data_IF_013326090778
#
_entry.id   IF_013326090778
#
_cell.length_a   1.000
_cell.length_b   1.000
_cell.length_c   1.000
_cell.angle_alpha   90.00
_cell.angle_beta   90.00
_cell.angle_gamma   90.00
#
_symmetry.space_group_name_H-M   'P 1'
#
loop_
_entity.id
_entity.type
_entity.pdbx_description
1 polymer ?
#
# COMPACT_ATOMS: atom_id res chain seq x y z
N UNK A 1 26.21 28.36 18.75
CA UNK A 1 26.29 27.49 17.59
C UNK A 1 25.17 26.30 18.35
N UNK A 2 24.55 25.97 17.45
CA UNK A 2 23.49 25.03 17.78
C UNK A 2 24.33 24.14 17.15
N UNK A 3 24.89 22.95 17.77
CA UNK A 3 24.76 21.73 17.30
C UNK A 3 23.98 21.05 16.24
N UNK A 4 24.58 20.80 14.96
CA UNK A 4 23.73 20.30 14.04
C UNK A 4 23.49 18.43 14.31
N UNK A 5 22.11 18.09 14.58
CA UNK A 5 22.53 17.12 14.73
C UNK A 5 22.62 16.25 13.26
N UNK A 6 23.39 15.02 13.43
CA UNK A 6 23.83 14.14 12.39
C UNK A 6 23.04 14.09 11.56
N UNK A 7 22.72 13.81 10.36
CA UNK A 7 21.72 13.34 9.25
C UNK A 7 21.26 12.10 10.12
N UNK A 8 19.49 11.97 10.58
CA UNK A 8 18.99 10.61 10.66
C UNK A 8 19.65 9.87 9.73
N UNK A 9 19.97 8.16 10.23
CA UNK A 9 19.70 7.40 9.99
C UNK A 9 18.27 5.99 10.30
N UNK A 10 17.70 5.72 9.35
CA UNK A 10 17.06 4.78 9.41
C UNK A 10 17.50 3.18 10.07
N UNK A 11 17.26 2.97 10.93
CA UNK A 11 17.04 1.50 11.62
C UNK A 11 16.76 0.64 10.08
N UNK A 12 18.34 -0.01 10.02
CA UNK A 12 17.36 -1.27 9.24
C UNK A 12 17.12 -2.54 9.47
N UNK A 13 16.19 -3.54 9.40
CA UNK A 13 16.04 -4.80 9.29
C UNK A 13 17.24 -5.43 8.67
N UNK A 14 17.92 -6.29 9.77
CA UNK A 14 18.60 -7.70 9.72
C UNK A 14 18.48 -8.52 9.62
N UNK A 15 17.99 -9.53 8.53
CA UNK A 15 17.47 -10.74 9.17
C UNK A 15 18.83 -11.61 9.68
N UNK A 16 19.71 -12.58 10.66
CA UNK A 16 20.43 -12.95 10.50
C UNK A 16 20.86 -14.17 9.60
N UNK A 17 19.89 -14.37 8.93
CA UNK A 17 20.34 -15.48 7.76
C UNK A 17 19.96 -15.37 6.45
N UNK A 18 19.12 -14.26 6.19
CA UNK A 18 18.78 -13.81 4.78
C UNK A 18 19.05 -12.37 4.60
N UNK A 19 20.56 -12.00 3.75
CA UNK A 19 20.46 -10.82 3.33
C UNK A 19 19.14 -10.52 2.40
N UNK A 20 18.56 -9.50 2.48
CA UNK A 20 17.36 -9.25 1.59
C UNK A 20 17.86 -7.97 0.28
N UNK A 21 18.01 -7.51 -0.79
CA UNK A 21 18.49 -6.81 -1.21
C UNK A 21 17.63 -5.44 -1.30
N UNK A 22 18.98 -4.80 -0.97
CA UNK A 22 18.58 -3.50 -1.01
C UNK A 22 18.29 -2.68 -1.88
N UNK A 23 17.02 -2.53 -2.52
CA UNK A 23 17.28 -1.41 -3.72
C UNK A 23 17.46 -0.52 -3.63
N UNK A 24 18.61 0.41 -4.79
CA UNK A 24 18.53 1.49 -4.58
C UNK A 24 17.70 2.20 -5.67
N UNK A 25 17.34 3.16 -5.95
CA UNK A 25 16.12 3.82 -6.65
C UNK A 25 15.98 3.62 -7.86
N UNK A 26 17.47 3.33 -8.74
CA UNK A 26 17.70 3.09 -10.62
C UNK A 26 17.44 1.64 -10.36
N UNK A 27 17.83 1.11 -9.29
CA UNK A 27 17.27 -0.91 -9.44
C UNK A 27 16.11 -1.11 -9.43
N UNK A 28 14.92 -0.16 -8.48
CA UNK A 28 13.55 -0.24 -8.18
C UNK A 28 12.82 0.50 -9.79
N UNK A 29 13.13 1.40 -10.71
CA UNK A 29 12.57 2.11 -11.22
C UNK A 29 12.92 1.12 -12.63
N UNK A 30 14.18 0.96 -13.15
CA UNK A 30 14.54 -0.28 -13.85
C UNK A 30 13.46 -1.67 -13.42
N UNK A 31 13.01 -2.07 -12.24
CA UNK A 31 12.09 -3.38 -12.00
C UNK A 31 10.96 -2.90 -12.43
N UNK A 32 10.53 -1.72 -11.99
CA UNK A 32 9.14 -1.63 -12.37
C UNK A 32 8.79 -0.43 -13.51
N UNK A 33 9.27 -0.69 -14.60
CA UNK A 33 9.51 0.35 -15.92
C UNK A 33 8.80 -0.77 -17.09
N UNK A 34 7.20 -0.28 -17.15
CA UNK A 34 6.82 -0.79 -17.94
C UNK A 34 5.86 -1.68 -17.76
N UNK A 35 5.89 -1.82 -16.20
CA UNK A 35 4.62 -2.79 -15.20
C UNK A 35 4.28 -2.24 -14.42
N UNK A 36 3.11 -2.25 -14.45
CA UNK A 36 1.71 -1.45 -13.83
C UNK A 36 1.63 -2.27 -12.12
N UNK A 37 1.89 -1.47 -11.30
CA UNK A 37 1.66 -1.78 -9.74
C UNK A 37 0.33 -1.27 -9.66
N UNK A 38 -0.38 -2.49 -9.09
CA UNK A 38 -1.96 -2.17 -8.37
C UNK A 38 -1.99 -2.58 -6.81
N UNK A 39 -2.04 -1.46 -6.36
CA UNK A 39 -1.86 -2.27 -4.64
C UNK A 39 -3.28 -1.67 -4.29
N UNK A 40 -4.13 -3.00 -3.51
CA UNK A 40 -5.53 -2.47 -3.01
C UNK A 40 -5.46 -2.97 -1.29
N UNK A 41 -5.84 -2.38 -0.51
CA UNK A 41 -5.85 -2.61 0.95
C UNK A 41 -5.81 -1.48 1.56
N UNK A 42 -6.03 -1.26 3.04
CA UNK A 42 -6.78 -0.64 3.97
C UNK A 42 -5.55 0.97 3.81
N UNK A 43 -5.33 2.10 5.49
CA UNK A 43 -4.83 2.70 5.34
C UNK A 43 -2.82 2.21 5.60
N UNK A 44 -2.57 1.23 5.78
CA UNK A 44 -1.42 0.61 6.24
C UNK A 44 -0.77 0.45 4.62
N UNK A 45 -1.21 -0.21 3.90
CA UNK A 45 -1.38 -0.48 2.22
C UNK A 45 -0.96 0.87 1.95
N UNK A 46 -1.86 2.02 1.97
CA UNK A 46 -1.60 3.28 1.59
C UNK A 46 -0.52 3.93 1.80
N UNK A 47 0.29 4.15 2.75
CA UNK A 47 1.60 4.16 3.00
C UNK A 47 2.64 3.31 2.75
N UNK A 48 2.24 2.17 2.65
CA UNK A 48 3.33 2.00 1.58
C UNK A 48 3.53 1.93 0.61
N UNK A 49 2.28 2.29 -0.41
CA UNK A 49 2.35 2.79 -1.31
C UNK A 49 2.90 4.12 -1.29
N UNK A 50 2.77 5.29 -0.96
CA UNK A 50 3.23 6.82 -0.75
C UNK A 50 4.74 6.52 -0.36
N UNK A 51 5.02 6.07 0.31
CA UNK A 51 6.79 5.61 0.48
C UNK A 51 7.20 5.27 -0.50
N UNK A 52 6.87 4.41 -1.59
CA UNK A 52 7.80 3.63 -2.32
C UNK A 52 7.55 4.43 -3.90
N UNK A 53 6.38 5.48 -4.08
CA UNK A 53 6.33 6.64 -4.68
C UNK A 53 6.92 7.25 -4.85
N UNK A 54 7.39 8.09 -3.20
CA UNK A 54 8.08 8.86 -3.13
C UNK A 54 9.63 8.13 -3.15
N UNK A 55 9.98 7.06 -2.79
CA UNK A 55 11.40 6.79 -3.21
C UNK A 55 11.71 6.73 -4.36
N UNK A 56 10.59 6.30 -5.75
CA UNK A 56 10.77 5.96 -7.38
C UNK A 56 11.17 7.55 -7.79
N UNK A 57 10.36 9.04 -7.37
CA UNK A 57 10.25 9.99 -7.55
C UNK A 57 11.25 11.15 -6.87
N UNK A 58 12.08 10.83 -5.91
CA UNK A 58 12.98 11.56 -5.15
C UNK A 58 14.11 10.56 -4.69
N UNK A 59 14.21 9.32 -5.03
CA UNK A 59 15.74 9.01 -5.19
C UNK A 59 16.01 8.29 -3.67
N UNK A 60 15.42 8.78 -2.22
CA UNK A 60 15.33 8.36 -0.90
C UNK A 60 14.16 8.12 -0.51
N UNK A 61 13.97 8.01 0.72
CA UNK A 61 12.87 7.40 1.26
C UNK A 61 11.91 8.43 1.94
N UNK A 62 11.16 8.70 2.40
CA UNK A 62 10.30 9.75 3.16
C UNK A 62 10.92 9.35 4.75
N UNK A 63 11.00 10.59 5.03
CA UNK A 63 11.50 11.04 6.73
C UNK A 63 10.16 10.27 7.97
N UNK A 64 11.56 9.82 8.60
CA UNK A 64 10.65 7.99 9.00
C UNK A 64 9.73 8.91 10.72
N UNK A 65 9.74 10.80 11.01
CA UNK A 65 9.30 11.04 12.30
C UNK A 65 9.12 12.45 12.25
N UNK A 66 7.86 12.61 13.30
CA UNK A 66 7.78 13.80 13.44
C UNK A 66 8.93 14.78 14.25
N UNK A 67 8.70 16.06 13.65
CA UNK A 67 9.98 16.95 14.04
C UNK A 67 10.62 16.84 12.96
N UNK A 68 11.75 16.03 12.38
CA UNK A 68 12.53 15.92 11.69
C UNK A 68 12.41 17.35 10.25
N UNK A 69 13.65 18.04 9.85
CA UNK A 69 13.65 18.80 8.81
C UNK A 69 12.83 17.84 7.49
N UNK A 70 12.15 19.09 6.82
CA UNK A 70 11.31 18.62 5.92
C UNK A 70 9.84 18.04 5.92
N UNK A 71 9.15 18.15 6.92
CA UNK A 71 7.79 18.29 7.35
C UNK A 71 6.45 18.95 6.24
N UNK A 72 5.27 18.39 6.20
CA UNK A 72 5.17 17.33 6.75
C UNK A 72 5.58 15.93 6.32
N UNK A 73 5.64 14.15 6.84
CA UNK A 73 5.91 13.08 6.74
C UNK A 73 5.00 12.95 5.83
N UNK A 74 4.91 12.62 4.30
CA UNK A 74 3.91 11.77 3.62
C UNK A 74 3.23 10.67 3.94
N UNK A 75 3.86 10.03 5.47
CA UNK A 75 3.39 8.34 5.79
C UNK A 75 2.43 9.02 7.03
N UNK A 76 2.99 10.20 7.25
CA UNK A 76 2.24 10.23 8.48
C UNK A 76 0.82 11.29 8.44
N UNK A 77 -0.42 10.87 8.34
CA UNK A 77 -1.26 11.74 8.41
C UNK A 77 -1.95 13.11 9.34
N UNK A 78 -1.17 12.77 10.82
CA UNK A 78 -1.85 13.68 11.74
C UNK A 78 -0.99 14.71 11.80
N UNK A 79 0.42 14.61 10.82
CA UNK A 79 1.61 15.55 10.52
C UNK A 79 0.73 16.76 9.52
N UNK A 80 -0.50 16.83 9.07
CA UNK A 80 -0.65 17.41 8.09
C UNK A 80 -2.08 18.43 8.16
N UNK A 81 -2.65 17.99 9.58
CA UNK A 81 -3.70 18.25 9.76
C UNK A 81 -5.12 17.85 9.28
N UNK A 82 -5.85 18.28 8.77
CA UNK A 82 -7.28 18.13 8.01
C UNK A 82 -6.98 16.55 7.17
N UNK A 83 -8.11 16.12 6.83
CA UNK A 83 -7.75 14.94 6.18
C UNK A 83 -7.70 15.97 4.48
N UNK A 84 -8.12 16.46 4.43
CA UNK A 84 -7.92 17.31 3.16
C UNK A 84 -6.81 17.87 2.48
N UNK A 85 -5.69 18.44 3.48
CA UNK A 85 -4.40 18.83 3.64
C UNK A 85 -3.74 17.58 3.41
N UNK A 86 -3.80 16.52 4.22
CA UNK A 86 -2.91 15.67 4.07
C UNK A 86 -2.84 14.67 2.51
N UNK A 87 -4.37 14.93 1.51
CA UNK A 87 -4.87 14.52 0.43
C UNK A 87 -4.12 15.46 -0.38
N UNK A 88 -4.39 17.14 -0.48
CA UNK A 88 -3.70 17.50 -1.35
C UNK A 88 -2.11 18.00 -1.33
N UNK A 89 -1.19 17.84 0.30
CA UNK A 89 -0.44 17.37 0.23
C UNK A 89 0.28 16.15 -0.42
N UNK A 90 0.02 15.09 0.13
CA UNK A 90 0.68 14.29 -0.54
C UNK A 90 0.13 13.67 -2.39
N UNK A 91 -0.46 14.82 -2.99
CA UNK A 91 -0.71 14.41 -4.28
C UNK A 91 0.09 15.67 -4.72
N UNK A 92 0.52 16.96 -4.58
CA UNK A 92 0.81 18.00 -5.00
C UNK A 92 2.46 18.06 -4.74
N UNK A 93 2.93 16.99 -4.10
CA UNK A 93 4.05 17.55 -4.13
C UNK A 93 4.79 16.21 -5.18
N UNK A 94 4.17 15.36 -5.80
CA UNK A 94 4.67 14.48 -6.91
C UNK A 94 4.70 15.19 -8.52
N UNK A 95 4.67 16.70 -8.16
CA UNK A 95 5.01 17.49 -9.76
C UNK A 95 3.84 17.26 -10.26
N UNK A 96 2.79 16.64 -9.99
CA UNK A 96 1.46 16.76 -10.92
C UNK A 96 1.03 14.98 -11.60
N UNK A 97 2.70 14.45 -10.89
CA UNK A 97 2.45 12.82 -11.71
C UNK A 97 1.41 12.19 -10.90
N UNK A 98 1.41 12.59 -9.34
CA UNK A 98 -0.08 11.60 -8.63
C UNK A 98 -1.58 12.47 -8.99
N UNK A 99 -2.17 12.10 -8.96
CA UNK A 99 -3.88 11.86 -9.05
C UNK A 99 -4.44 11.37 -7.71
N UNK A 100 -5.22 12.04 -7.23
CA UNK A 100 -6.03 11.63 -6.20
C UNK A 100 -7.88 11.84 -6.26
N UNK A 101 -8.33 10.63 -5.76
CA UNK A 101 -9.67 10.80 -6.13
C UNK A 101 -10.10 10.30 -4.40
N UNK A 102 -9.70 11.35 -3.22
CA UNK A 102 -10.11 11.43 -2.22
C UNK A 102 -10.73 12.52 -1.65
N UNK A 103 -11.77 11.73 -0.71
CA UNK A 103 -12.77 12.18 0.40
C UNK A 103 -12.52 11.50 1.57
N UNK A 104 -12.57 12.27 2.50
CA UNK A 104 -12.96 11.80 3.85
C UNK A 104 -13.88 12.16 4.72
N UNK A 105 -15.27 11.45 5.15
CA UNK A 105 -15.57 12.39 6.51
C UNK A 105 -15.79 11.50 7.78
N UNK A 106 -15.15 10.01 7.70
CA UNK A 106 -14.56 9.25 8.52
C UNK A 106 -13.85 8.18 7.93
N UNK A 107 -13.75 7.53 9.28
CA UNK A 107 -12.61 6.23 9.13
C UNK A 107 -13.40 5.27 8.41
N UNK A 108 -14.45 5.06 7.84
CA UNK A 108 -15.04 4.20 6.80
C UNK A 108 -15.79 4.99 5.88
N UNK A 109 -16.20 6.22 5.97
CA UNK A 109 -16.57 6.46 4.52
C UNK A 109 -15.93 7.59 4.05
N UNK A 110 -14.72 7.02 3.60
CA UNK A 110 -13.47 7.77 2.75
C UNK A 110 -13.10 7.58 1.43
N UNK A 111 -13.40 7.02 0.55
CA UNK A 111 -13.10 6.66 -1.26
C UNK A 111 -12.05 7.36 -1.27
N UNK A 112 -10.92 6.45 -1.76
CA UNK A 112 -9.58 6.73 -1.63
C UNK A 112 -8.87 6.00 -2.93
N UNK A 113 -8.85 6.87 -4.06
CA UNK A 113 -8.31 6.05 -5.17
C UNK A 113 -6.72 6.83 -5.28
N UNK A 114 -5.64 6.64 -5.91
CA UNK A 114 -4.37 7.44 -6.27
C UNK A 114 -3.77 6.46 -7.21
N UNK A 115 -3.32 7.07 -8.20
CA UNK A 115 -2.56 6.89 -9.59
C UNK A 115 -1.40 8.19 -10.08
N UNK A 116 -0.46 7.10 -9.96
CA UNK A 116 1.25 7.58 -9.89
C UNK A 116 1.49 7.22 -11.41
N UNK A 117 1.88 8.11 -11.92
CA UNK A 117 2.66 7.80 -13.58
C UNK A 117 3.79 8.95 -13.61
N UNK A 118 4.94 8.40 -13.82
CA UNK A 118 6.33 9.49 -14.31
C UNK A 118 6.67 8.63 -15.30
N UNK A 119 6.77 9.46 -16.74
CA UNK A 119 7.10 8.15 -17.59
C UNK A 119 6.86 7.03 -17.97
N UNK A 120 7.61 5.61 -17.99
CA UNK A 120 7.26 4.39 -18.24
C UNK A 120 6.47 4.01 -16.11
N UNK A 121 7.12 4.36 -15.46
CA UNK A 121 6.30 3.94 -14.21
C UNK A 121 5.15 4.58 -13.93
N UNK A 122 4.29 3.07 -13.81
CA UNK A 122 2.77 3.70 -13.33
C UNK A 122 2.28 2.89 -12.15
N UNK A 123 2.28 3.73 -11.10
CA UNK A 123 1.41 2.53 -9.83
C UNK A 123 0.14 3.10 -9.11
N UNK A 124 -1.05 2.16 -8.82
CA UNK A 124 -2.17 2.56 -8.43
C UNK A 124 -2.35 2.08 -7.09
N UNK A 125 -3.52 3.23 -6.25
CA UNK A 125 -3.80 2.21 -4.68
C UNK A 125 -5.44 2.35 -5.04
N UNK A 126 -6.04 1.65 -4.37
CA UNK A 126 -7.41 1.70 -4.25
C UNK A 126 -7.74 1.40 -2.50
N UNK A 127 -8.13 2.06 -1.64
CA UNK A 127 -8.95 1.96 -0.54
C UNK A 127 -9.82 0.29 -0.51
N UNK A 128 -9.20 -0.43 0.45
CA UNK A 128 -9.93 -1.42 0.77
C UNK A 128 -10.03 -1.87 2.12
N UNK A 129 -11.25 -1.82 2.99
CA UNK A 129 -11.28 -2.23 4.37
C UNK A 129 -11.46 -3.76 4.88
N UNK A 130 -11.32 -4.43 3.98
CA UNK A 130 -11.75 -5.90 4.24
C UNK A 130 -13.35 -6.20 4.07
N UNK A 131 -13.74 -7.91 3.54
CA UNK A 131 -14.53 -8.05 3.97
C UNK A 131 -15.01 -8.43 5.18
N UNK A 132 -16.14 -8.40 5.72
CA UNK A 132 -17.45 -8.04 4.94
C UNK A 132 -17.66 -6.14 4.73
N UNK A 133 -16.84 -5.48 5.72
CA UNK A 133 -16.94 -3.68 5.92
C UNK A 133 -17.10 -3.17 4.65
N UNK A 134 -16.85 -3.30 3.89
CA UNK A 134 -16.50 -2.16 2.31
C UNK A 134 -16.48 -3.14 1.08
N UNK A 135 -17.66 -2.82 -0.02
CA UNK A 135 -17.22 -3.32 -1.17
C UNK A 135 -15.84 -2.59 -1.90
N UNK A 136 -15.34 -3.23 -2.74
CA UNK A 136 -14.30 -2.09 -3.36
C UNK A 136 -14.73 -0.91 -4.39
N UNK A 137 -14.50 -0.01 -4.42
CA UNK A 137 -14.88 1.22 -4.43
C UNK A 137 -14.09 2.56 -5.14
N UNK A 138 -14.54 3.26 -6.13
CA UNK A 138 -13.46 4.92 -6.37
C UNK A 138 -14.26 5.02 -7.31
N UNK A 139 -13.29 6.19 -7.67
CA UNK A 139 -14.09 7.02 -8.73
C UNK A 139 -13.72 7.33 -9.98
N UNK A 140 -14.39 7.69 -11.36
CA UNK A 140 -13.48 7.44 -12.64
C UNK A 140 -12.55 8.85 -12.34
N UNK A 141 -11.59 8.82 -13.85
CA UNK A 141 -11.23 10.33 -14.43
C UNK A 141 -9.66 9.98 -13.97
N UNK A 142 -9.02 8.96 -14.25
CA UNK A 142 -7.67 8.00 -14.68
C UNK A 142 -7.61 7.24 -14.95
N UNK A 143 -6.35 7.65 -16.28
CA UNK A 143 -6.42 6.05 -16.95
C UNK A 143 -6.61 5.36 -16.95
N UNK A 144 -7.08 4.06 -17.38
CA UNK A 144 -7.81 4.43 -18.98
C UNK A 144 -9.43 5.39 -18.87
N UNK A 145 -9.74 5.51 -17.13
CA UNK A 145 -11.10 6.27 -17.31
C UNK A 145 -11.15 7.70 -17.18
N UNK A 146 -10.22 8.74 -18.13
CA UNK A 146 -10.45 9.96 -18.14
C UNK A 146 -11.23 10.53 -18.47
N UNK A 147 -12.13 10.36 -18.92
CA UNK A 147 -13.42 10.78 -19.30
C UNK A 147 -14.40 11.92 -18.02
N UNK A 148 -14.22 11.67 -16.90
CA UNK A 148 -14.67 12.20 -15.88
C UNK A 148 -14.63 13.37 -14.82
N UNK A 149 -15.27 14.23 -14.51
CA UNK A 149 -15.26 15.15 -13.84
C UNK A 149 -13.97 15.04 -12.94
N UNK A 150 -13.28 16.37 -13.05
CA UNK A 150 -11.99 16.25 -11.85
C UNK A 150 -12.22 16.83 -10.50
N UNK A 151 -11.73 16.39 -9.91
CA UNK A 151 -12.56 17.15 -8.09
C UNK A 151 -10.82 17.47 -7.40
N UNK A 152 -10.66 18.14 -6.34
CA UNK A 152 -9.47 18.73 -5.89
C UNK A 152 -9.13 17.66 -4.74
N UNK A 153 -7.85 17.34 -4.53
CA UNK A 153 -7.69 15.55 -3.27
C UNK A 153 -8.53 16.37 -2.18
N UNK A 154 -9.05 15.68 -1.55
CA UNK A 154 -9.53 15.96 -0.42
C UNK A 154 -11.18 16.41 -0.25
N UNK A 155 -11.81 16.82 -1.55
CA UNK A 155 -12.98 17.62 -1.84
C UNK A 155 -13.43 16.56 -2.93
N UNK A 156 -13.38 15.45 -3.36
CA UNK A 156 -14.06 14.62 -4.24
C UNK A 156 -15.59 14.08 -3.48
N UNK A 157 -16.20 13.61 -4.32
CA UNK A 157 -17.41 13.20 -4.20
C UNK A 157 -17.51 12.45 -2.65
N UNK A 158 -18.34 11.90 -1.41
CA UNK A 158 -18.16 10.91 -0.39
C UNK A 158 -19.00 9.30 -1.44
N UNK A 159 -20.08 9.86 -2.53
CA UNK A 159 -20.56 8.81 -3.17
C UNK A 159 -19.55 8.02 -4.40
N UNK A 160 -18.67 6.94 -3.88
CA UNK A 160 -18.42 6.63 -5.65
C UNK A 160 -18.69 6.85 -6.94
N UNK A 161 -18.27 6.41 -7.79
CA UNK A 161 -18.78 6.66 -9.00
C UNK A 161 -19.24 5.07 -9.30
N UNK A 162 -18.33 4.10 -8.31
CA UNK A 162 -18.60 2.60 -8.57
C UNK A 162 -18.28 1.94 -7.47
N UNK A 163 -19.07 0.79 -6.90
CA UNK A 163 -18.94 -0.16 -5.94
C UNK A 163 -19.14 -1.04 -6.46
N UNK A 164 -18.50 -2.18 -6.28
CA UNK A 164 -18.42 -3.70 -6.32
C UNK A 164 -18.11 -4.88 -5.25
N UNK A 165 -18.80 -5.82 -5.16
CA UNK A 165 -17.82 -6.70 -4.55
C UNK A 165 -16.53 -6.48 -4.86
N UNK A 166 -15.39 -7.20 -4.24
CA UNK A 166 -13.58 -7.11 -4.35
C UNK A 166 -13.17 -7.96 -6.09
N UNK A 167 -13.85 -9.06 -5.60
CA UNK A 167 -13.82 -9.64 -7.13
C UNK A 167 -14.33 -9.40 -8.49
N UNK A 168 -15.39 -8.65 -8.24
CA UNK A 168 -15.66 -8.20 -9.46
C UNK A 168 -15.29 -6.62 -9.81
N UNK A 169 -14.78 -5.82 -8.91
CA UNK A 169 -14.14 -4.93 -9.01
C UNK A 169 -12.51 -5.16 -9.40
N UNK A 170 -11.95 -6.37 -9.08
CA UNK A 170 -10.71 -6.47 -9.79
C UNK A 170 -11.35 -7.22 -11.14
N UNK A 171 -12.05 -7.53 -11.66
CA UNK A 171 -12.80 -8.50 -12.63
C UNK A 171 -12.82 -7.27 -13.91
N UNK A 172 -13.41 -5.82 -13.11
CA UNK A 172 -14.48 -5.01 -14.32
C UNK A 172 -13.73 -3.77 -14.23
N UNK A 173 -13.38 -3.52 -12.97
CA UNK A 173 -11.81 -2.35 -13.60
C UNK A 173 -10.59 -2.10 -13.01
N UNK A 174 -10.18 -3.41 -12.03
CA UNK A 174 -8.87 -3.75 -12.13
C UNK A 174 -8.20 -4.20 -13.28
N UNK A 175 -8.35 -5.00 -13.74
CA UNK A 175 -8.19 -5.29 -14.79
C UNK A 175 -7.77 -4.55 -16.56
N UNK A 176 -8.64 -3.51 -16.19
CA UNK A 176 -8.87 -2.77 -17.09
C UNK A 176 -7.65 -1.55 -16.83
N UNK A 177 -6.90 -1.43 -15.50
CA UNK A 177 -5.25 -0.65 -15.39
C UNK A 177 -4.29 -1.28 -16.12
N UNK A 178 -4.70 -2.39 -16.53
CA UNK A 178 -3.38 -3.68 -17.31
C UNK A 178 -2.74 -4.32 -16.27
N UNK A 179 -2.84 -4.29 -14.81
CA UNK A 179 -1.17 -4.83 -14.01
C UNK A 179 -0.62 -5.79 -14.33
N UNK A 180 0.72 -5.40 -14.50
CA UNK A 180 1.98 -6.49 -13.90
C UNK A 180 1.95 -6.91 -12.84
N UNK A 181 1.39 -6.03 -12.15
CA UNK A 181 1.31 -6.71 -10.30
C UNK A 181 0.42 -6.51 -9.44
N UNK A 182 -0.50 -7.50 -9.08
CA UNK A 182 -1.75 -6.60 -8.02
C UNK A 182 -0.59 -7.37 -6.40
N UNK A 183 -1.19 -6.16 -5.61
CA UNK A 183 -0.80 -6.79 -4.28
C UNK A 183 -2.26 -6.40 -3.57
N UNK A 184 -2.25 -7.16 -3.01
CA UNK A 184 -3.97 -7.34 -2.06
C UNK A 184 -3.53 -7.39 -0.81
N UNK A 185 -4.01 -6.61 0.33
CA UNK A 185 -4.45 -7.05 1.86
C UNK A 185 -5.44 -7.19 2.00
N UNK A 186 -5.78 -8.20 2.83
CA UNK A 186 -6.85 -7.82 3.49
C UNK A 186 -7.68 -6.79 4.68
N UNK A 187 -6.71 -5.75 4.84
CA UNK A 187 -6.81 -4.82 6.01
C UNK A 187 -7.13 -5.28 7.31
N UNK A 188 -6.42 -4.34 8.49
CA UNK A 188 -6.46 -4.66 9.39
C UNK A 188 -7.68 -4.49 10.15
N UNK A 189 -8.67 -3.13 9.54
CA UNK A 189 -9.74 -2.83 9.98
C UNK A 189 -11.52 -3.59 9.70
N UNK A 190 -10.65 -4.82 9.40
CA UNK A 190 -11.96 -5.66 9.08
C UNK A 190 -12.64 -5.78 10.29
N UNK A 191 -13.72 -5.89 10.24
CA UNK A 191 -14.90 -6.32 12.12
C UNK A 191 -14.28 -7.67 12.60
N UNK A 192 -15.83 -8.50 11.43
CA UNK A 192 -15.19 -9.97 11.77
C UNK A 192 -14.11 -10.26 11.37
N UNK A 193 -13.29 -10.94 12.50
CA UNK A 193 -11.84 -11.30 12.73
C UNK A 193 -11.73 -13.01 12.63
N UNK A 194 -12.81 -13.63 12.07
CA UNK A 194 -12.79 -15.25 11.57
C UNK A 194 -12.72 -14.98 9.82
N UNK A 195 -12.23 -16.46 9.16
CA UNK A 195 -11.80 -16.17 7.77
C UNK A 195 -13.19 -15.94 7.19
N UNK A 196 -12.66 -15.39 5.89
CA UNK A 196 -13.54 -15.52 4.60
C UNK A 196 -14.15 -17.18 4.51
N UNK A 197 -15.40 -17.18 3.88
CA UNK A 197 -15.28 -18.47 2.75
C UNK A 197 -14.64 -18.53 2.04
N UNK A 198 -14.22 -20.21 1.81
CA UNK A 198 -12.72 -20.31 0.98
C UNK A 198 -13.32 -20.22 -0.59
N UNK A 199 -14.30 -20.33 -1.14
CA UNK A 199 -14.91 -19.59 -2.50
C UNK A 199 -14.63 -17.93 -2.39
N UNK A 200 -15.23 -17.40 -1.55
CA UNK A 200 -14.65 -16.32 -1.83
C UNK A 200 -13.62 -15.88 -1.79
N UNK A 201 -12.26 -16.28 -1.32
CA UNK A 201 -10.79 -16.14 -1.36
C UNK A 201 -10.49 -16.72 -3.04
N UNK A 202 -11.11 -17.89 -3.08
CA UNK A 202 -10.52 -18.39 -4.42
C UNK A 202 -11.33 -17.39 -5.71
N UNK A 203 -12.62 -16.55 -5.40
CA UNK A 203 -13.11 -16.10 -6.39
C UNK A 203 -12.10 -14.88 -6.41
N UNK A 204 -11.57 -14.16 -5.45
CA UNK A 204 -11.09 -13.18 -5.64
C UNK A 204 -9.14 -13.31 -6.53
N UNK A 205 -8.88 -14.58 -5.87
CA UNK A 205 -7.49 -15.25 -6.19
C UNK A 205 -7.20 -15.19 -7.78
N UNK A 206 -8.88 -16.41 -8.16
CA UNK A 206 -8.87 -16.60 -9.64
C UNK A 206 -8.92 -14.98 -10.53
N UNK A 207 -9.84 -13.83 -9.84
CA UNK A 207 -9.75 -12.57 -10.45
C UNK A 207 -8.41 -12.17 -10.90
N UNK A 208 -7.68 -11.72 -9.70
CA UNK A 208 -6.34 -11.54 -9.51
C UNK A 208 -5.39 -11.91 -10.90
N UNK A 209 -5.20 -13.47 -10.90
CA UNK A 209 -4.75 -13.88 -12.42
C UNK A 209 -4.99 -13.82 -13.45
N UNK A 210 -6.56 -13.57 -13.64
CA UNK A 210 -7.04 -12.94 -14.53
C UNK A 210 -6.51 -11.31 -14.98
N UNK A 211 -6.85 -10.95 -14.00
CA UNK A 211 -6.47 -9.15 -14.14
C UNK A 211 -5.08 -8.85 -14.55
N UNK A 212 -3.88 -10.08 -13.86
CA UNK A 212 -2.32 -9.90 -14.56
C UNK A 212 -1.82 -10.59 -15.81
N UNK A 213 -2.89 -11.57 -16.35
CA UNK A 213 -2.26 -12.15 -17.38
C UNK A 213 -2.45 -11.12 -18.61
N UNK A 214 -2.60 -10.75 -18.99
CA UNK A 214 -2.88 -9.48 -20.14
C UNK A 214 -1.23 -8.99 -20.16
N UNK A 215 -0.48 -8.77 -18.97
CA UNK A 215 0.99 -8.31 -19.17
C UNK A 215 1.62 -9.47 -18.64
N UNK A 216 1.31 -11.08 -18.33
CA UNK A 216 2.14 -11.94 -18.06
C UNK A 216 2.67 -11.80 -16.56
N UNK A 217 1.93 -11.25 -16.03
CA UNK A 217 2.11 -10.37 -14.41
C UNK A 217 1.88 -11.52 -13.31
N UNK A 218 2.03 -11.22 -12.30
CA UNK A 218 1.76 -11.86 -11.32
C UNK A 218 0.99 -11.18 -9.68
N UNK A 219 0.61 -12.00 -8.98
CA UNK A 219 -0.50 -11.39 -8.10
C UNK A 219 0.47 -11.85 -6.85
N UNK A 220 0.22 -11.11 -5.65
CA UNK A 220 1.40 -10.72 -4.05
C UNK A 220 0.02 -10.64 -2.99
N UNK A 221 -0.13 -11.55 -2.07
CA UNK A 221 -1.29 -11.45 -0.68
C UNK A 221 0.03 -11.09 0.15
N UNK A 222 -0.34 -10.07 0.54
CA UNK A 222 0.64 -9.25 1.27
C UNK A 222 0.02 -9.37 2.62
N UNK A 223 0.14 -10.28 4.02
CA UNK A 223 0.08 -10.38 5.30
C UNK A 223 -0.51 -9.25 6.33
N UNK A 224 -1.72 -8.92 7.44
CA UNK A 224 -1.93 -8.18 7.79
C UNK A 224 -1.05 -7.62 8.76
N UNK A 225 -0.32 -6.07 8.73
CA UNK A 225 0.74 -6.22 9.47
C UNK A 225 0.33 -6.17 11.06
N UNK A 226 1.16 -6.24 12.10
CA UNK A 226 1.22 -6.56 12.92
C UNK A 226 0.85 -5.32 13.85
N UNK A 227 -0.59 -5.18 14.64
CA UNK A 227 -0.80 -4.06 15.56
C UNK A 227 -1.39 -4.51 16.77
N UNK A 228 -1.03 -3.37 18.07
CA UNK A 228 -0.48 -3.45 19.04
C UNK A 228 -1.40 -3.23 20.32
N UNK A 229 -3.27 -2.83 19.81
CA UNK A 229 -3.95 -2.21 21.52
C UNK A 229 -4.99 -3.26 20.86
N UNK A 230 -5.36 -3.20 21.88
CA UNK A 230 -7.28 -3.42 21.70
C UNK A 230 -7.78 -4.65 21.10
N UNK A 231 -8.72 -4.34 20.39
CA UNK A 231 -9.53 -4.70 18.87
C UNK A 231 -8.90 -4.76 17.63
N UNK A 232 -7.23 -4.04 17.28
CA UNK A 232 -6.64 -4.39 16.51
C UNK A 232 -5.34 -5.08 16.47
N UNK A 233 -5.26 -5.99 17.62
CA UNK A 233 -4.49 -7.29 17.91
C UNK A 233 -4.73 -7.81 16.71
N UNK A 234 -3.37 -7.97 15.87
CA UNK A 234 -3.51 -8.98 14.83
C UNK A 234 -2.44 -10.07 15.51
N UNK A 235 -2.93 -11.30 15.50
CA UNK A 235 -1.78 -12.40 15.42
C UNK A 235 -1.15 -13.01 14.12
N UNK A 236 -0.29 -14.15 14.59
CA UNK A 236 -0.06 -14.39 12.83
C UNK A 236 -0.66 -15.28 12.14
N UNK A 237 -1.92 -15.78 13.25
CA UNK A 237 -3.13 -17.08 12.34
C UNK A 237 -4.02 -16.00 11.65
N UNK A 238 -4.25 -14.68 11.34
CA UNK A 238 -4.86 -13.58 10.92
C UNK A 238 -5.27 -13.88 9.59
N UNK A 239 -4.37 -14.24 8.52
CA UNK A 239 -4.43 -14.35 6.91
C UNK A 239 -4.03 -15.91 6.88
N UNK A 240 -4.09 -17.32 7.57
CA UNK A 240 -3.70 -18.49 7.48
C UNK A 240 -4.16 -18.83 6.17
N UNK A 241 -5.87 -18.66 6.47
CA UNK A 241 -6.61 -19.25 5.36
C UNK A 241 -6.45 -18.30 4.02
N UNK A 242 -6.06 -17.22 4.04
CA UNK A 242 -5.70 -16.29 2.97
C UNK A 242 -4.70 -16.70 2.07
N UNK A 243 -3.21 -17.02 3.16
CA UNK A 243 -2.02 -17.37 2.64
C UNK A 243 -2.38 -18.86 1.75
N UNK A 244 -3.33 -19.64 3.28
CA UNK A 244 -3.09 -21.18 2.34
C UNK A 244 -3.86 -21.14 0.75
N UNK A 245 -5.06 -20.14 0.52
CA UNK A 245 -5.83 -19.80 -0.69
C UNK A 245 -4.54 -18.98 -1.77
N UNK A 246 -3.65 -18.69 -1.36
CA UNK A 246 -2.80 -17.52 -1.69
C UNK A 246 -2.02 -19.34 -2.69
N UNK A 247 -1.39 -19.63 -1.96
CA UNK A 247 -0.15 -20.61 -2.10
C UNK A 247 -0.91 -21.99 -3.26
N UNK A 248 -2.70 -22.11 -3.31
CA UNK A 248 -3.37 -22.83 -4.17
C UNK A 248 -3.43 -21.98 -5.14
N UNK A 249 -3.57 -21.03 -5.11
CA UNK A 249 -3.55 -20.12 -6.70
C UNK A 249 -2.10 -19.47 -7.28
N UNK A 250 -1.52 -20.04 -6.60
CA UNK A 250 0.31 -19.66 -7.40
C UNK A 250 0.22 -17.82 -7.02
N UNK A 251 -0.22 -17.42 -6.06
CA UNK A 251 -0.08 -15.88 -5.51
C UNK A 251 0.93 -16.07 -5.09
N UNK A 252 2.47 -15.30 -4.62
CA UNK A 252 3.37 -14.70 -4.06
C UNK A 252 2.57 -14.47 -2.62
N UNK A 253 3.65 -14.65 -1.45
CA UNK A 253 3.14 -14.16 -0.32
C UNK A 253 4.27 -12.95 0.04
N UNK A 254 3.96 -11.67 0.54
CA UNK A 254 4.90 -10.82 1.09
C UNK A 254 4.44 -11.35 3.17
N UNK A 255 5.15 -11.68 3.54
CA UNK A 255 4.85 -11.66 5.27
C UNK A 255 5.13 -10.36 6.02
N UNK A 256 4.55 -9.69 5.71
CA UNK A 256 4.48 -7.78 6.29
C UNK A 256 3.60 -8.16 7.84
N UNK A 257 3.28 -9.70 8.37
CA UNK A 257 3.58 -9.62 9.68
C UNK A 257 4.31 -10.05 10.13
N UNK A 258 5.29 -10.78 9.80
CA UNK A 258 6.38 -11.67 10.27
C UNK A 258 7.13 -10.10 10.05
N UNK A 259 7.44 -9.80 9.28
CA UNK A 259 8.69 -8.22 9.10
C UNK A 259 8.51 -7.44 10.06
N UNK A 260 6.59 -7.15 10.35
CA UNK A 260 6.55 -5.87 10.98
C UNK A 260 6.89 -6.18 13.17
N UNK A 261 6.49 -7.50 12.92
CA UNK A 261 7.06 -8.41 14.11
C UNK A 261 8.50 -8.55 14.58
N UNK A 262 9.07 -8.98 13.86
CA UNK A 262 10.36 -8.68 13.69
C UNK A 262 11.31 -7.34 14.02
N UNK A 263 10.04 -6.42 13.29
CA UNK A 263 10.41 -4.64 13.77
C UNK A 263 10.28 -4.47 15.40
N UNK A 264 8.98 -5.21 15.86
CA UNK A 264 8.48 -4.89 17.18
C UNK A 264 9.88 -5.48 17.67
N UNK A 265 10.32 -6.95 18.12
CA UNK A 265 11.12 -7.57 19.00
C UNK A 265 12.50 -6.98 18.85
N UNK A 266 12.85 -6.05 17.40
CA UNK A 266 14.20 -5.64 17.69
C UNK A 266 13.81 -3.85 18.27
N UNK A 267 13.13 -3.43 18.28
CA UNK A 267 12.92 -2.03 18.23
C UNK A 267 12.05 -1.52 19.33
N UNK A 268 10.84 -2.50 20.24
CA UNK A 268 10.03 -2.22 21.20
C UNK A 268 8.59 -1.58 20.49
N UNK A 269 8.15 -0.67 20.90
CA UNK A 269 6.64 0.15 20.70
C UNK A 269 7.51 1.06 19.18
N UNK A 270 8.56 1.21 19.87
CA UNK A 270 9.63 2.48 19.07
C UNK A 270 8.94 2.46 17.59
N UNK A 271 8.50 1.32 16.90
CA UNK A 271 8.11 1.60 15.58
C UNK A 271 6.62 2.10 15.29
N UNK A 272 5.68 2.02 16.11
CA UNK A 272 5.31 3.05 16.11
C UNK A 272 4.55 4.39 16.15
N UNK A 273 3.85 4.74 15.61
CA UNK A 273 3.06 6.38 15.63
C UNK A 273 1.96 6.41 16.41
N UNK A 274 0.63 5.52 16.26
CA UNK A 274 -0.22 5.04 17.16
C UNK A 274 -0.32 3.61 17.34
N UNK A 275 -1.56 3.41 17.98
CA UNK A 275 -1.41 1.96 18.10
C UNK A 275 -1.97 0.43 16.73
N UNK A 276 -1.84 1.48 15.86
CA UNK A 276 -2.15 0.56 13.99
C UNK A 276 -1.00 1.18 13.15
N UNK A 277 -0.61 2.25 12.96
CA UNK A 277 0.20 2.96 11.89
C UNK A 277 1.67 2.89 12.40
N UNK A 278 2.56 2.72 11.40
CA UNK A 278 4.09 3.14 11.63
C UNK A 278 4.81 4.13 11.63
N UNK A 279 6.17 4.23 11.62
CA UNK A 279 6.84 5.64 11.67
C UNK A 279 7.66 5.06 10.55
N UNK A 280 7.62 6.05 9.43
CA UNK A 280 7.91 5.88 7.93
C UNK A 280 8.69 4.68 7.70
N UNK A 281 9.88 4.66 8.31
CA UNK A 281 11.16 3.08 8.03
C UNK A 281 10.24 1.98 8.16
N UNK A 282 9.26 1.69 8.85
CA UNK A 282 9.09 0.34 8.68
C UNK A 282 8.03 -0.20 7.39
N UNK A 283 7.45 1.30 7.02
CA UNK A 283 7.13 0.97 5.21
C UNK A 283 8.37 0.98 4.47
N UNK A 284 9.44 1.45 4.26
CA UNK A 284 11.03 1.47 3.95
C UNK A 284 11.30 -0.05 3.93
N UNK A 285 11.31 -0.37 5.08
CA UNK A 285 11.57 -2.28 5.13
C UNK A 285 10.21 -3.17 4.48
N UNK A 286 9.35 -2.93 4.37
CA UNK A 286 7.78 -3.36 3.72
C UNK A 286 8.30 -2.93 2.07
N UNK A 287 8.43 -1.93 1.51
CA UNK A 287 8.79 -2.31 0.64
C UNK A 287 9.87 -2.94 -0.06
N UNK A 288 10.88 -2.81 0.48
CA UNK A 288 12.17 -3.61 -0.13
C UNK A 288 11.83 -4.86 0.42
N UNK A 289 10.63 -5.38 1.31
CA UNK A 289 10.37 -7.06 0.82
C UNK A 289 9.71 -7.30 0.01
N UNK A 290 8.64 -6.08 -0.68
CA UNK A 290 8.23 -6.12 -1.55
C UNK A 290 8.81 -6.15 -2.77
N UNK A 291 9.55 -5.37 -2.92
CA UNK A 291 10.42 -5.04 -4.25
C UNK A 291 11.24 -6.46 -4.44
N UNK A 292 11.79 -7.42 -3.53
CA UNK A 292 12.62 -8.41 -3.21
C UNK A 292 11.16 -9.82 -4.05
N UNK A 293 9.96 -9.12 -3.35
CA UNK A 293 9.09 -10.23 -4.08
C UNK A 293 8.91 -10.07 -5.05
N UNK A 294 8.86 -9.14 -6.05
CA UNK A 294 8.34 -8.63 -7.36
C UNK A 294 9.07 -8.78 -8.43
N UNK A 295 10.69 -8.26 -7.56
CA UNK A 295 12.18 -7.79 -8.82
C UNK A 295 12.62 -9.17 -9.01
N UNK A 296 12.64 -9.40 -10.56
CA UNK A 296 14.03 -10.87 -10.39
C UNK A 296 15.21 -10.41 -9.68
N UNK A 297 16.22 -11.29 -8.86
CA UNK A 297 17.48 -11.24 -8.98
C UNK A 297 17.92 -11.23 -10.67
N UNK A 298 19.10 -9.81 -11.16
CA UNK A 298 19.04 -9.87 -12.28
C UNK A 298 20.21 -10.89 -11.84
N UNK A 299 20.62 -11.89 -12.27
CA UNK A 299 21.98 -12.97 -12.80
C UNK A 299 22.77 -12.13 -13.90
#
# INVERSE_FOLDING_TARGET
MRKQQPPWQAPSLQLTRCKLRRFTPEAARKCLEGRPLVMIGDSLTRYQYIALIYFLEFGRWPAPLRGAAGHPSPVIASEWGPWSQFYQGTTTMFAGHQQCRCFRQDAFNAPEDRFYRNGNLSMTFYRWLGYPITPLAGHWGFPPFSNATQCQPGACSADPDWQLPIQDGIREVIAKLKPHTLVLNAGLWRRNRTDWPTELYDSIFEAGIKAVAPQGGQCVWKTTTLAQAGDLKVGRDRDAAAVAAAQRHGWLVTDAWGATHAAKMQLGDGIYIDPAHYKGFVYTELNQLLLNTICPAHN
#
